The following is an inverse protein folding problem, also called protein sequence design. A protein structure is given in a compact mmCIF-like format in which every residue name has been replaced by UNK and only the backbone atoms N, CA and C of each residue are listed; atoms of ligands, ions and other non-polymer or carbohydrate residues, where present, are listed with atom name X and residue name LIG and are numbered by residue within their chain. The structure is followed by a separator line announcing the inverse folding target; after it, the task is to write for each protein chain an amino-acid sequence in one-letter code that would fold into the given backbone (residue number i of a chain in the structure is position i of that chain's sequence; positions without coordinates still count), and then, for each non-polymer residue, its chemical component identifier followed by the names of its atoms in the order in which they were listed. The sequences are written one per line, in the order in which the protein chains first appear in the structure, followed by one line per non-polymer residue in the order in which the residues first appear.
data_IF_047315155375
#
_entry.id   IF_047315155375
#
_cell.length_a   1.000
_cell.length_b   1.000
_cell.length_c   1.000
_cell.angle_alpha   90.00
_cell.angle_beta   90.00
_cell.angle_gamma   90.00
#
_symmetry.space_group_name_H-M   'P 1'
#
loop_
_entity.id
_entity.type
_entity.pdbx_description
1 polymer ?
#
# COMPACT_ATOMS: atom_id res chain seq x y z
N UNK A 1 10.45 -2.33 -31.42
CA UNK A 1 10.58 -2.93 -30.08
C UNK A 1 10.13 -4.43 -29.66
N UNK A 2 8.52 -3.69 -29.23
CA UNK A 2 7.80 -4.74 -28.28
C UNK A 2 6.73 -5.41 -29.30
N UNK A 3 6.97 -5.14 -30.69
CA UNK A 3 6.07 -6.16 -31.50
C UNK A 3 7.32 -7.05 -32.39
N UNK A 4 8.60 -6.92 -32.31
CA UNK A 4 9.67 -7.52 -32.54
C UNK A 4 9.81 -8.72 -31.45
N UNK A 5 9.37 -8.39 -29.82
CA UNK A 5 9.32 -9.61 -29.18
C UNK A 5 8.37 -10.47 -29.18
N UNK A 6 7.02 -10.12 -29.94
CA UNK A 6 6.01 -10.83 -30.01
C UNK A 6 6.18 -11.67 -31.50
N UNK A 7 6.73 -11.46 -32.18
CA UNK A 7 6.77 -11.84 -33.71
C UNK A 7 8.05 -13.26 -33.52
N UNK A 8 9.18 -12.83 -32.32
CA UNK A 8 10.27 -13.79 -31.56
C UNK A 8 9.46 -14.35 -30.92
N UNK A 9 8.41 -14.76 -30.21
CA UNK A 9 7.83 -15.55 -29.67
C UNK A 9 6.88 -16.70 -30.56
N UNK A 10 6.30 -16.21 -31.19
CA UNK A 10 5.73 -16.65 -32.92
C UNK A 10 6.55 -17.51 -33.64
N UNK A 11 7.76 -17.34 -34.15
CA UNK A 11 9.18 -17.92 -34.35
C UNK A 11 9.06 -19.02 -33.57
N UNK A 12 9.47 -18.70 -31.91
CA UNK A 12 9.63 -19.78 -31.01
C UNK A 12 8.89 -20.81 -30.93
N UNK A 13 7.46 -20.51 -31.45
CA UNK A 13 6.48 -21.59 -30.96
C UNK A 13 6.89 -22.50 -32.29
N UNK A 14 6.75 -22.29 -33.10
CA UNK A 14 7.42 -22.96 -34.24
C UNK A 14 8.66 -23.85 -34.42
N UNK A 15 9.76 -22.97 -33.71
CA UNK A 15 11.04 -23.77 -33.90
C UNK A 15 11.42 -24.58 -32.84
N UNK A 16 10.49 -24.47 -31.26
CA UNK A 16 10.97 -25.73 -30.18
C UNK A 16 9.43 -26.67 -29.90
N UNK A 17 9.90 -27.53 -29.46
CA UNK A 17 9.28 -28.65 -29.41
C UNK A 17 8.24 -28.37 -28.12
N UNK A 18 6.93 -28.95 -28.34
CA UNK A 18 5.52 -29.02 -27.69
C UNK A 18 6.02 -28.76 -25.95
N UNK A 19 7.35 -29.42 -25.41
CA UNK A 19 7.25 -28.94 -24.12
C UNK A 19 7.46 -27.66 -23.80
N UNK A 20 8.05 -27.29 -24.96
CA UNK A 20 8.09 -25.54 -24.13
C UNK A 20 6.99 -24.85 -24.79
N UNK A 21 5.91 -25.26 -24.92
CA UNK A 21 4.98 -24.41 -25.48
C UNK A 21 4.21 -24.04 -24.43
N UNK A 22 3.72 -24.32 -23.23
CA UNK A 22 3.25 -23.89 -21.90
C UNK A 22 4.23 -22.62 -21.67
N UNK A 23 5.81 -22.68 -21.51
CA UNK A 23 6.68 -21.21 -21.46
C UNK A 23 6.48 -20.40 -22.16
N UNK A 24 6.50 -21.02 -23.47
CA UNK A 24 5.98 -19.91 -25.10
C UNK A 24 4.70 -18.99 -24.41
N UNK A 25 3.94 -19.55 -24.23
CA UNK A 25 2.12 -19.19 -24.02
C UNK A 25 2.39 -18.47 -22.32
N UNK A 26 2.83 -18.88 -21.28
CA UNK A 26 3.16 -17.97 -20.21
C UNK A 26 4.02 -16.50 -20.28
N UNK A 27 5.50 -16.83 -21.32
CA UNK A 27 5.25 -15.79 -21.58
C UNK A 27 5.29 -14.43 -22.22
N UNK A 28 4.16 -14.94 -23.50
CA UNK A 28 3.59 -14.17 -23.82
C UNK A 28 2.47 -13.53 -23.06
N UNK A 29 1.80 -13.96 -22.35
CA UNK A 29 0.60 -13.66 -21.50
C UNK A 29 1.44 -12.47 -20.43
N UNK A 30 2.81 -12.77 -19.50
CA UNK A 30 3.49 -11.86 -18.79
C UNK A 30 3.55 -10.68 -19.82
N UNK A 31 4.15 -10.70 -21.25
CA UNK A 31 4.65 -9.74 -22.08
C UNK A 31 3.70 -8.58 -22.02
N UNK A 32 2.14 -9.39 -22.68
CA UNK A 32 0.95 -8.69 -22.61
C UNK A 32 0.46 -8.48 -21.37
N UNK A 33 0.80 -9.07 -20.07
CA UNK A 33 0.77 -8.03 -18.70
C UNK A 33 1.27 -6.96 -18.63
N UNK A 34 3.02 -7.20 -18.66
CA UNK A 34 3.99 -5.98 -18.39
C UNK A 34 3.20 -4.95 -19.46
N UNK A 35 2.58 -4.97 -20.87
CA UNK A 35 2.29 -3.61 -22.05
C UNK A 35 1.06 -3.22 -21.41
N UNK A 36 -0.05 -4.30 -20.18
CA UNK A 36 -0.98 -3.27 -19.99
C UNK A 36 -0.60 -2.64 -19.06
N UNK A 37 -0.13 -3.21 -17.83
CA UNK A 37 0.43 -2.53 -17.03
C UNK A 37 1.52 -0.67 -17.39
N UNK A 38 2.23 -0.81 -18.75
CA UNK A 38 2.59 0.08 -18.88
C UNK A 38 1.44 1.17 -19.36
N UNK A 39 0.73 0.59 -20.16
CA UNK A 39 0.19 1.56 -20.68
C UNK A 39 -1.31 2.58 -19.94
N UNK A 40 -1.73 1.32 -18.51
CA UNK A 40 -2.63 1.91 -17.73
C UNK A 40 -1.77 3.05 -16.74
N UNK A 41 -0.06 2.66 -16.39
CA UNK A 41 0.25 3.76 -15.71
C UNK A 41 0.72 4.77 -16.86
N UNK A 42 0.81 4.81 -18.12
CA UNK A 42 1.02 6.18 -18.78
C UNK A 42 -0.87 6.53 -19.23
N UNK A 43 -1.46 6.09 -19.03
CA UNK A 43 -2.80 7.27 -19.01
C UNK A 43 -3.37 7.53 -17.91
N UNK A 44 -2.79 6.61 -16.72
CA UNK A 44 -3.47 7.09 -15.23
C UNK A 44 -2.28 8.60 -15.14
N UNK A 45 -0.99 8.52 -15.71
CA UNK A 45 -0.44 9.75 -15.25
C UNK A 45 -0.32 10.81 -16.10
N UNK A 46 -1.04 10.35 -17.29
CA UNK A 46 -1.84 11.55 -17.94
C UNK A 46 -3.27 12.09 -17.29
N UNK A 47 -4.21 11.41 -17.03
CA UNK A 47 -4.97 11.89 -16.64
C UNK A 47 -4.50 12.18 -15.13
N UNK A 48 -3.90 12.32 -14.05
CA UNK A 48 -3.42 12.64 -12.72
C UNK A 48 -2.84 14.29 -13.54
N UNK A 49 -2.11 14.56 -14.72
CA UNK A 49 -1.49 15.70 -14.89
C UNK A 49 -2.59 16.51 -15.60
N UNK A 50 -3.50 15.95 -16.23
CA UNK A 50 -5.00 16.86 -16.73
C UNK A 50 -5.67 17.22 -15.74
N UNK A 51 -5.66 16.29 -14.60
CA UNK A 51 -7.02 16.92 -13.33
C UNK A 51 -5.91 18.17 -12.83
N UNK A 52 -4.53 17.71 -12.67
CA UNK A 52 -3.31 19.09 -11.96
C UNK A 52 -3.71 20.37 -12.46
N UNK A 53 -3.49 20.36 -14.32
CA UNK A 53 -4.13 21.34 -15.47
C UNK A 53 -5.54 21.87 -15.26
N UNK A 54 -6.69 21.29 -14.73
CA UNK A 54 -8.40 21.43 -14.29
C UNK A 54 -7.96 22.37 -13.11
N UNK A 55 -7.20 22.04 -12.02
CA UNK A 55 -7.15 22.76 -10.67
C UNK A 55 -7.56 24.16 -10.88
N UNK A 56 -8.47 25.00 -10.07
CA UNK A 56 -9.04 26.38 -9.79
C UNK A 56 -8.44 27.33 -8.42
N UNK A 57 -8.92 28.25 -8.03
CA UNK A 57 -8.04 28.66 -7.15
C UNK A 57 -8.77 28.57 -5.96
N UNK A 58 -10.47 27.85 -5.71
CA UNK A 58 -11.01 26.86 -4.93
C UNK A 58 -10.78 25.59 -4.39
N UNK A 59 -10.04 25.16 -5.66
CA UNK A 59 -10.15 23.30 -5.53
C UNK A 59 -8.75 22.99 -4.64
N UNK A 60 -8.90 21.98 -4.39
CA UNK A 60 -7.25 21.21 -4.46
C UNK A 60 -7.19 19.51 -4.35
N UNK A 61 -6.56 18.95 -5.49
CA UNK A 61 -5.77 17.67 -5.37
C UNK A 61 -4.77 17.03 -4.31
N UNK A 62 -5.61 16.15 -4.00
CA UNK A 62 -4.70 15.50 -2.83
C UNK A 62 -4.34 13.71 -3.13
N UNK A 63 -3.13 13.86 -2.92
CA UNK A 63 -2.69 12.09 -3.15
C UNK A 63 -2.46 11.45 -1.65
N UNK A 64 -2.84 10.53 -1.28
CA UNK A 64 -2.23 9.74 -0.08
C UNK A 64 -1.64 8.74 -0.47
N UNK A 65 -1.12 8.14 0.49
CA UNK A 65 -0.27 7.16 0.79
C UNK A 65 0.50 7.04 2.02
N UNK A 66 0.09 5.61 2.52
CA UNK A 66 1.16 4.73 3.64
C UNK A 66 2.65 4.65 3.38
N UNK A 67 3.43 5.34 3.68
CA UNK A 67 4.35 4.48 3.69
C UNK A 67 4.89 3.27 4.40
N UNK A 68 6.04 2.26 4.39
CA UNK A 68 6.21 1.48 5.26
C UNK A 68 6.44 2.04 6.26
N UNK A 69 6.49 1.16 7.00
CA UNK A 69 6.96 1.29 8.76
C UNK A 69 8.48 2.04 8.94
N UNK A 70 8.14 2.92 9.82
CA UNK A 70 9.84 3.86 10.18
C UNK A 70 10.19 2.99 10.80
N UNK A 71 10.73 2.30 11.28
CA UNK A 71 11.78 1.61 12.06
C UNK A 71 12.48 2.22 13.25
N UNK A 72 12.65 2.00 15.09
CA UNK A 72 13.78 2.99 15.30
C UNK A 72 15.23 2.42 14.87
N UNK A 73 15.94 3.21 14.55
CA UNK A 73 17.36 3.28 14.03
C UNK A 73 18.40 4.01 15.18
N UNK A 74 19.24 3.73 15.08
CA UNK A 74 20.70 4.15 15.78
C UNK A 74 21.95 4.23 15.32
N UNK A 75 22.39 5.31 15.72
CA UNK A 75 23.69 4.95 14.65
C UNK A 75 24.59 4.28 15.08
N UNK A 76 24.84 3.56 16.38
CA UNK A 76 25.17 2.07 16.10
C UNK A 76 24.35 1.29 17.24
N UNK A 77 24.48 0.17 16.48
CA UNK A 77 23.12 -1.20 17.22
C UNK A 77 24.00 -2.38 17.39
N UNK A 78 23.65 -2.72 18.34
CA UNK A 78 23.96 -4.61 18.03
C UNK A 78 22.64 -5.15 17.65
N UNK A 79 23.37 -7.01 17.24
CA UNK A 79 22.87 -7.47 16.80
C UNK A 79 21.35 -8.02 16.99
N UNK A 80 21.70 -7.62 18.30
CA UNK A 80 20.29 -8.12 19.71
C UNK A 80 19.31 -6.91 19.41
N UNK A 81 19.90 -6.04 19.64
CA UNK A 81 19.07 -4.89 19.56
C UNK A 81 17.56 -4.78 17.75
N UNK A 82 18.63 -5.12 17.10
CA UNK A 82 17.99 -5.27 15.56
C UNK A 82 17.01 -6.08 15.33
N UNK A 83 16.33 -6.88 16.43
CA UNK A 83 15.35 -7.76 16.05
C UNK A 83 14.21 -7.61 16.48
N UNK A 84 12.70 -7.46 16.31
CA UNK A 84 11.74 -7.61 16.68
C UNK A 84 11.23 -6.13 16.79
N UNK A 85 11.75 -5.09 16.24
CA UNK A 85 11.68 -3.54 16.74
C UNK A 85 9.59 -3.55 15.83
N UNK A 86 8.97 -2.49 17.01
CA UNK A 86 7.67 -2.02 16.40
C UNK A 86 8.11 -1.10 15.55
N UNK A 87 8.02 -0.51 14.32
CA UNK A 87 8.01 0.40 13.81
C UNK A 87 6.61 1.95 14.14
N UNK A 88 6.81 2.52 13.62
CA UNK A 88 5.52 3.84 13.70
C UNK A 88 4.90 3.59 11.82
N UNK A 89 3.90 4.19 12.13
CA UNK A 89 2.68 4.07 10.91
C UNK A 89 3.35 5.43 10.79
N UNK A 90 3.42 5.96 9.23
CA UNK A 90 3.57 7.26 8.34
C UNK A 90 2.27 7.25 7.41
N UNK A 91 1.36 8.02 7.54
CA UNK A 91 0.24 8.45 6.81
C UNK A 91 0.94 9.54 6.00
N UNK A 92 0.95 9.69 4.60
CA UNK A 92 1.27 11.42 4.25
C UNK A 92 -0.14 11.63 2.90
N UNK A 93 -0.58 12.78 3.20
CA UNK A 93 -1.44 13.61 2.24
C UNK A 93 -0.96 14.40 1.57
N UNK A 94 -0.36 14.66 0.24
CA UNK A 94 0.08 16.09 -0.43
C UNK A 94 -1.03 16.33 -1.04
N UNK A 95 -1.22 17.77 -0.51
CA UNK A 95 -2.46 18.70 -0.87
C UNK A 95 -2.05 19.69 -1.98
N UNK A 96 -2.19 19.34 -3.48
CA UNK A 96 -1.72 20.14 -4.76
C UNK A 96 -3.17 21.56 -4.72
N UNK A 97 -2.22 22.56 -4.27
CA UNK A 97 -3.33 23.52 -4.78
C UNK A 97 -2.89 24.78 -5.68
N UNK A 98 -3.41 25.45 -6.23
CA UNK A 98 -2.96 26.61 -7.27
C UNK A 98 -2.51 27.76 -6.84
N UNK A 99 -0.99 28.32 -7.29
CA UNK A 99 -0.28 29.15 -6.49
C UNK A 99 -0.49 30.39 -7.35
N UNK A 100 -0.39 29.88 -8.49
CA UNK A 100 -0.30 31.08 -9.70
C UNK A 100 -0.71 30.22 -11.54
N UNK A 101 -0.46 30.74 -12.61
CA UNK A 101 -1.51 30.19 -13.10
C UNK A 101 -0.49 29.33 -13.91
N UNK A 102 1.13 29.54 -13.41
CA UNK A 102 2.24 28.33 -14.04
C UNK A 102 2.67 28.01 -12.61
N UNK A 103 2.28 27.52 -11.82
CA UNK A 103 2.82 27.24 -10.73
C UNK A 103 1.54 26.19 -9.21
N UNK A 104 1.90 25.05 -9.05
CA UNK A 104 0.99 24.64 -8.34
C UNK A 104 1.82 24.68 -6.57
N UNK A 105 1.03 25.06 -5.41
CA UNK A 105 2.06 24.88 -3.95
C UNK A 105 1.38 23.39 -3.96
N UNK A 106 2.53 23.19 -3.36
CA UNK A 106 1.98 21.35 -2.66
C UNK A 106 2.58 21.36 -1.05
N UNK A 107 1.28 20.93 -0.15
CA UNK A 107 1.98 20.70 1.08
C UNK A 107 1.79 19.37 1.30
N UNK A 108 2.90 18.69 2.10
CA UNK A 108 2.88 17.65 2.76
C UNK A 108 2.61 17.32 3.89
N UNK A 109 1.76 16.76 4.48
CA UNK A 109 1.31 16.46 5.56
C UNK A 109 1.25 15.24 6.32
N UNK A 110 2.45 14.91 7.10
CA UNK A 110 2.73 13.54 7.52
C UNK A 110 2.28 13.37 8.69
N UNK A 111 1.58 12.26 8.80
CA UNK A 111 1.07 12.18 10.42
C UNK A 111 1.76 10.40 10.99
N UNK A 112 2.93 10.76 11.63
CA UNK A 112 3.00 9.62 12.24
C UNK A 112 2.28 9.17 13.44
N UNK A 113 2.44 7.86 14.34
CA UNK A 113 1.65 6.83 15.03
C UNK A 113 2.28 6.21 15.62
N UNK A 114 1.90 5.61 17.07
CA UNK A 114 2.56 4.55 17.63
C UNK A 114 1.30 3.32 17.24
N UNK A 115 0.11 3.40 16.89
CA UNK A 115 -0.35 2.61 16.08
C UNK A 115 -0.06 2.06 15.25
N UNK A 116 0.10 0.26 14.86
CA UNK A 116 -0.13 0.22 13.75
C UNK A 116 -0.95 -0.25 12.82
N UNK A 117 -2.49 0.20 12.58
CA UNK A 117 -3.36 -0.27 12.50
C UNK A 117 -3.58 0.98 11.28
N UNK A 118 -3.19 -0.03 10.18
CA UNK A 118 -3.54 0.75 8.88
C UNK A 118 -5.31 0.48 8.59
N UNK A 119 -5.90 1.58 9.14
CA UNK A 119 -7.65 1.00 9.14
C UNK A 119 -8.43 2.60 8.66
N UNK A 120 -9.78 2.11 8.30
CA UNK A 120 -10.47 3.25 7.69
C UNK A 120 -10.64 4.50 8.75
N UNK A 121 -10.80 4.15 10.04
CA UNK A 121 -10.67 5.30 11.33
C UNK A 121 -9.57 6.22 10.91
N UNK A 122 -8.22 5.18 10.95
CA UNK A 122 -6.98 6.15 10.80
C UNK A 122 -7.01 7.05 9.51
N UNK A 123 -7.50 6.45 8.54
CA UNK A 123 -7.35 7.43 7.39
C UNK A 123 -7.99 8.61 7.62
N UNK A 124 -9.50 8.44 7.81
CA UNK A 124 -10.44 9.45 8.00
C UNK A 124 -10.02 10.43 8.95
N UNK A 125 -9.45 10.04 9.85
CA UNK A 125 -8.35 11.38 10.74
C UNK A 125 -7.12 11.62 10.69
N UNK A 126 -6.77 11.06 9.52
CA UNK A 126 -5.74 12.14 8.92
C UNK A 126 -5.92 13.21 8.22
N UNK A 127 -7.25 12.76 7.44
CA UNK A 127 -7.69 13.87 6.53
C UNK A 127 -8.66 14.86 7.33
N UNK A 128 -8.99 14.32 8.35
CA UNK A 128 -9.67 15.55 9.95
C UNK A 128 -8.70 16.57 9.83
N UNK A 129 -7.43 15.86 10.27
CA UNK A 129 -6.51 16.51 11.08
C UNK A 129 -5.96 17.96 9.66
N UNK A 130 -5.73 17.27 8.55
CA UNK A 130 -5.24 17.97 7.30
C UNK A 130 -6.72 19.26 7.32
N UNK A 131 -7.86 18.71 6.87
CA UNK A 131 -8.71 19.54 6.40
C UNK A 131 -9.17 21.02 7.50
N UNK A 132 -9.07 20.64 9.04
CA UNK A 132 -8.58 22.07 10.19
C UNK A 132 -7.18 22.01 10.24
N UNK A 133 -6.42 22.21 9.42
CA UNK A 133 -5.20 23.05 9.45
C UNK A 133 -5.05 23.44 8.33
N UNK A 134 -5.80 23.75 6.93
CA UNK A 134 -5.88 24.19 6.01
C UNK A 134 -6.70 25.30 6.21
N UNK A 135 -6.35 26.77 5.92
CA UNK A 135 -6.64 27.81 5.72
C UNK A 135 -6.38 28.76 4.47
N UNK A 136 -6.85 29.17 3.49
CA UNK A 136 -8.83 29.38 3.66
C UNK A 136 -8.73 27.54 3.13
N UNK A 137 -10.02 26.30 4.10
CA UNK A 137 -10.30 25.62 3.62
C UNK A 137 -10.76 25.54 1.79
N UNK A 138 -10.28 24.56 1.12
CA UNK A 138 -10.95 24.29 -0.24
C UNK A 138 -12.74 23.98 -0.49
N UNK A 139 -12.89 24.62 -1.45
CA UNK A 139 -14.62 24.41 -1.14
C UNK A 139 -14.58 23.07 -2.28
N UNK A 140 -13.94 22.23 -3.03
CA UNK A 140 -13.86 21.35 -3.48
C UNK A 140 -12.54 20.20 -3.64
N UNK A 141 -12.48 19.32 -3.85
CA UNK A 141 -11.48 18.35 -3.72
C UNK A 141 -11.53 17.14 -4.71
N UNK A 142 -10.42 16.67 -4.89
CA UNK A 142 -10.47 15.30 -5.91
C UNK A 142 -9.13 14.55 -4.90
N UNK A 143 -9.58 13.30 -4.49
CA UNK A 143 -8.28 12.24 -3.75
C UNK A 143 -8.08 11.29 -5.00
N UNK A 144 -6.44 11.01 -4.79
CA UNK A 144 -5.74 9.90 -5.27
C UNK A 144 -5.29 8.86 -4.10
N UNK A 145 -5.39 7.65 -4.27
CA UNK A 145 -4.91 6.60 -3.18
C UNK A 145 -4.40 5.35 -4.25
N UNK A 146 -3.85 4.87 -3.53
CA UNK A 146 -3.55 3.37 -3.54
C UNK A 146 -5.47 2.43 -3.68
N UNK A 147 -5.22 0.94 -4.35
CA UNK A 147 -6.16 0.41 -4.19
C UNK A 147 -6.47 -0.68 -2.84
N UNK A 148 -5.45 0.14 -1.24
CA UNK A 148 -5.30 -0.28 -0.54
C UNK A 148 -6.45 -0.68 0.79
N UNK A 149 -7.03 -1.85 1.39
CA UNK A 149 -8.28 -1.85 1.67
C UNK A 149 -8.93 -0.67 2.59
N UNK A 150 -7.86 -0.04 3.26
CA UNK A 150 -8.22 0.96 4.67
C UNK A 150 -8.05 2.68 3.99
N UNK A 151 -8.20 2.50 2.29
CA UNK A 151 -8.97 3.65 1.20
C UNK A 151 -9.96 2.82 0.84
N UNK A 152 -10.49 1.75 0.33
CA UNK A 152 -11.18 1.36 -0.39
C UNK A 152 -12.41 0.44 0.26
N UNK A 153 -13.10 1.03 1.45
CA UNK A 153 -14.05 0.54 2.39
C UNK A 153 -15.44 1.33 2.51
N UNK A 154 -16.17 0.60 2.81
CA UNK A 154 -17.57 1.37 3.31
C UNK A 154 -17.08 2.47 4.42
N UNK A 155 -16.48 1.63 5.74
CA UNK A 155 -16.40 2.83 6.63
C UNK A 155 -15.66 4.63 6.28
N UNK A 156 -14.81 4.37 5.77
CA UNK A 156 -14.17 5.54 4.72
C UNK A 156 -15.14 6.17 4.14
N UNK A 157 -15.67 5.29 2.82
CA UNK A 157 -16.89 6.17 1.97
C UNK A 157 -18.48 6.59 2.78
N UNK A 158 -17.98 6.30 4.36
CA UNK A 158 -19.77 6.90 4.83
C UNK A 158 -19.03 7.90 4.84
N UNK A 159 -17.65 8.04 5.48
CA UNK A 159 -17.50 9.21 6.36
C UNK A 159 -17.09 10.40 5.89
N UNK A 160 -16.69 10.05 4.28
CA UNK A 160 -16.35 10.77 3.08
C UNK A 160 -17.50 11.61 3.06
N UNK A 161 -19.01 11.01 2.47
CA UNK A 161 -20.18 11.48 2.74
C UNK A 161 -20.63 12.93 3.20
N UNK A 162 -19.84 13.02 4.45
CA UNK A 162 -20.42 14.00 5.58
C UNK A 162 -19.39 15.09 5.49
N UNK A 163 -18.33 15.08 4.63
CA UNK A 163 -17.13 16.10 4.53
C UNK A 163 -17.96 17.27 4.06
N UNK A 164 -18.88 17.39 3.21
CA UNK A 164 -19.70 18.82 2.77
C UNK A 164 -19.89 19.40 4.26
N UNK A 165 -20.98 18.90 4.76
CA UNK A 165 -21.37 19.23 6.05
C UNK A 165 -20.53 19.30 6.72
N UNK A 166 -19.84 18.72 7.67
CA UNK A 166 -18.48 18.79 8.32
C UNK A 166 -17.38 19.98 8.14
N UNK A 167 -17.11 20.32 6.53
CA UNK A 167 -15.75 20.77 6.37
C UNK A 167 -16.23 21.97 5.34
N UNK A 168 -17.45 21.87 4.50
CA UNK A 168 -18.10 22.79 3.45
C UNK A 168 -16.93 22.25 2.45
N UNK A 169 -16.64 21.04 2.33
CA UNK A 169 -15.96 20.24 1.05
C UNK A 169 -16.53 19.74 0.39
N UNK A 170 -16.90 19.80 -1.16
CA UNK A 170 -17.12 19.25 -1.40
C UNK A 170 -16.12 17.90 -2.37
N UNK A 171 -16.82 16.97 -2.70
CA UNK A 171 -15.56 16.19 -3.26
C UNK A 171 -16.32 15.48 -4.66
N UNK A 172 -15.48 15.93 -5.64
CA UNK A 172 -15.36 15.73 -7.13
C UNK A 172 -15.04 14.58 -7.56
N UNK A 173 -14.48 13.79 -6.77
CA UNK A 173 -13.98 12.14 -7.04
C UNK A 173 -13.13 11.75 -6.22
N UNK A 174 -12.75 10.36 -6.26
CA UNK A 174 -11.62 9.58 -5.70
C UNK A 174 -11.23 8.65 -6.55
N UNK A 175 -10.24 8.81 -6.54
CA UNK A 175 -9.29 7.99 -8.30
C UNK A 175 -8.40 7.16 -7.31
N UNK A 176 -7.92 5.62 -7.99
CA UNK A 176 -7.42 4.80 -7.62
C UNK A 176 -5.96 4.53 -8.47
N UNK A 177 -4.85 4.20 -8.13
CA UNK A 177 -3.41 4.45 -9.02
C UNK A 177 -3.32 3.09 -9.17
N UNK A 178 -2.35 2.24 -10.01
CA UNK A 178 -2.57 0.78 -10.41
C UNK A 178 -1.25 0.41 -9.64
N UNK A 179 -1.38 -0.88 -8.39
CA UNK A 179 -0.63 -0.86 -8.12
C UNK A 179 1.01 -1.33 -8.59
N UNK A 180 1.85 -0.32 -7.93
CA UNK A 180 3.17 -0.55 -7.95
C UNK A 180 3.76 0.93 -9.35
N UNK A 181 2.70 1.60 -9.46
CA UNK A 181 3.07 2.65 -10.04
C UNK A 181 2.23 3.71 -9.83
N UNK A 182 2.81 5.34 -10.40
CA UNK A 182 1.76 6.53 -10.65
C UNK A 182 1.77 7.51 -9.50
N UNK A 183 2.18 7.01 -8.64
CA UNK A 183 1.93 7.61 -7.10
C UNK A 183 3.33 8.28 -6.71
N UNK A 184 4.39 8.95 -7.95
CA UNK A 184 5.39 9.07 -8.09
C UNK A 184 5.77 10.36 -7.18
N UNK A 185 4.75 11.05 -6.94
CA UNK A 185 4.77 12.74 -5.68
C UNK A 185 4.44 12.22 -4.56
N UNK A 186 4.32 11.09 -3.94
CA UNK A 186 4.18 10.86 -2.68
C UNK A 186 5.63 9.79 -2.50
N UNK A 187 5.68 8.88 -3.41
CA UNK A 187 6.42 7.85 -3.49
C UNK A 187 7.88 8.84 -3.47
N UNK A 188 8.25 10.01 -4.22
CA UNK A 188 9.17 10.53 -4.06
C UNK A 188 9.46 11.17 -2.90
N UNK A 189 8.53 11.96 -2.08
CA UNK A 189 8.68 12.56 -1.00
C UNK A 189 8.74 11.52 0.41
N UNK A 190 8.28 9.89 0.12
CA UNK A 190 8.60 8.88 1.01
C UNK A 190 10.14 8.80 0.66
N UNK A 191 10.74 9.01 -0.50
CA UNK A 191 12.01 8.52 -1.01
C UNK A 191 13.15 9.79 0.24
N UNK A 192 12.48 10.68 0.18
CA UNK A 192 12.93 12.14 0.50
C UNK A 192 12.75 11.71 2.15
N UNK A 193 12.16 11.79 2.70
CA UNK A 193 11.90 10.80 4.21
C UNK A 193 13.11 9.97 4.52
N UNK A 194 12.59 8.93 3.84
CA UNK A 194 13.93 7.76 3.82
C UNK A 194 15.45 8.49 4.12
N UNK A 195 15.86 9.15 2.74
CA UNK A 195 17.11 9.71 2.72
C UNK A 195 17.72 10.81 3.93
N UNK A 196 16.49 11.67 4.46
CA UNK A 196 16.51 12.41 5.61
C UNK A 196 16.60 11.86 6.63
N UNK A 197 15.89 11.12 7.12
CA UNK A 197 16.13 9.80 8.28
C UNK A 197 17.51 9.10 8.16
N UNK A 198 18.07 8.66 7.19
CA UNK A 198 19.40 7.94 7.18
C UNK A 198 20.64 8.84 7.12
N UNK A 199 20.10 10.27 6.76
CA UNK A 199 21.37 11.41 7.04
C UNK A 199 21.48 11.65 8.52
N UNK A 200 20.04 12.18 9.22
CA UNK A 200 19.99 12.03 10.41
C UNK A 200 20.98 10.95 11.17
N UNK A 201 20.37 9.56 11.23
CA UNK A 201 21.21 8.36 11.63
C UNK A 201 23.00 8.74 11.54
N UNK A 202 23.60 8.67 10.10
CA UNK A 202 24.73 9.19 9.75
C UNK A 202 25.59 9.56 10.54
N UNK A 203 24.80 10.76 10.87
CA UNK A 203 25.45 12.25 11.86
C UNK A 203 25.79 11.83 12.96
N UNK A 204 24.70 11.02 13.68
CA UNK A 204 25.26 10.27 14.88
C UNK A 204 23.59 10.37 15.71
N UNK A 205 22.60 10.88 15.46
CA UNK A 205 21.11 10.66 15.56
C UNK A 205 20.51 9.30 16.06
N UNK A 206 20.30 9.18 17.03
CA UNK A 206 18.87 8.22 17.17
C UNK A 206 17.50 8.43 17.01
N UNK A 207 16.94 7.29 16.41
CA UNK A 207 15.59 7.84 16.08
C UNK A 207 15.02 6.39 16.67
N UNK A 208 14.74 6.90 18.22
CA UNK A 208 14.40 5.95 19.47
C UNK A 208 12.97 6.02 19.88
N UNK A 209 12.08 7.26 19.20
CA UNK A 209 11.09 7.62 19.17
C UNK A 209 10.52 8.50 18.33
N UNK A 210 9.16 8.38 17.81
CA UNK A 210 8.28 8.59 17.00
C UNK A 210 8.61 10.73 16.78
N UNK A 211 8.55 11.39 18.23
CA UNK A 211 8.95 13.08 17.83
C UNK A 211 10.45 13.26 17.15
N UNK A 212 11.12 12.15 16.71
CA UNK A 212 11.92 12.07 16.50
C UNK A 212 12.07 12.54 14.70
N UNK A 213 11.16 11.49 14.79
CA UNK A 213 10.47 11.59 13.15
C UNK A 213 11.01 13.18 12.84
N UNK A 214 9.73 14.07 13.34
CA UNK A 214 9.64 15.19 13.03
C UNK A 214 11.18 16.43 13.00
N UNK A 215 11.79 16.17 14.03
CA UNK A 215 13.43 16.53 13.52
C UNK A 215 14.61 15.72 12.37
N UNK A 216 13.67 14.61 12.03
CA UNK A 216 14.63 14.23 11.01
C UNK A 216 14.07 14.29 9.68
N UNK A 217 13.13 15.17 9.79
CA UNK A 217 12.65 15.46 8.29
C UNK A 217 12.09 16.62 8.27
N UNK A 218 12.29 17.83 9.04
CA UNK A 218 11.91 19.41 9.71
C UNK A 218 12.45 19.95 8.35
N UNK A 219 13.68 19.63 7.62
CA UNK A 219 13.89 20.04 6.38
C UNK A 219 13.79 20.05 5.64
N UNK A 220 12.55 19.64 4.72
CA UNK A 220 11.73 18.87 3.67
C UNK A 220 10.94 19.74 3.57
N UNK A 221 10.93 20.18 2.28
CA UNK A 221 10.00 21.77 1.64
C UNK A 221 8.66 21.23 1.96
N UNK A 222 8.04 22.01 2.12
CA UNK A 222 6.24 22.05 2.15
C UNK A 222 5.86 20.88 2.92
N UNK A 223 6.92 20.31 3.93
CA UNK A 223 6.30 19.42 4.71
C UNK A 223 5.90 19.74 6.40
N UNK A 224 4.77 19.55 6.80
CA UNK A 224 4.16 19.79 7.76
C UNK A 224 3.80 18.07 8.77
N UNK A 225 4.46 18.10 9.58
CA UNK A 225 4.21 16.88 10.48
C UNK A 225 3.55 16.62 11.76
N UNK A 226 2.75 15.77 12.00
CA UNK A 226 2.36 15.76 13.34
C UNK A 226 2.03 14.45 13.42
N UNK A 227 1.62 14.25 15.41
CA UNK A 227 1.32 12.95 16.01
C UNK A 227 0.32 12.87 15.89
N UNK A 228 -0.48 11.73 15.48
CA UNK A 228 -1.69 11.58 15.11
C UNK A 228 -2.08 10.33 15.73
N UNK A 229 -3.38 10.17 16.99
CA UNK A 229 -3.91 9.40 17.57
C UNK A 229 -4.88 8.87 17.43
N UNK A 230 -5.86 8.18 16.70
CA UNK A 230 -6.92 8.20 16.34
C UNK A 230 -7.74 7.42 17.66
N UNK A 231 -9.50 8.31 17.96
CA UNK A 231 -9.91 7.65 19.37
C UNK A 231 -11.31 7.07 18.16
N UNK A 232 -10.86 5.51 18.54
CA UNK A 232 -11.90 4.57 18.22
C UNK A 232 -12.98 4.44 19.17
N UNK A 233 -14.00 5.51 19.56
CA UNK A 233 -14.94 5.38 20.29
C UNK A 233 -16.12 4.66 19.21
N UNK A 234 -16.09 3.57 19.36
CA UNK A 234 -16.85 2.21 18.10
C UNK A 234 -18.39 2.32 18.53
N UNK A 235 -18.14 2.28 16.95
CA UNK A 235 -19.59 1.48 16.50
C UNK A 235 -19.02 1.21 14.87
N UNK A 236 -19.24 -0.77 14.89
CA UNK A 236 -18.46 -1.42 14.20
C UNK A 236 -19.17 -0.64 12.73
N UNK A 237 -19.20 -0.30 11.94
CA UNK A 237 -19.24 0.01 10.81
C UNK A 237 -19.53 -1.28 9.42
N UNK A 238 -20.41 -2.45 9.53
CA UNK A 238 -20.10 -2.96 8.47
C UNK A 238 -19.53 -2.81 6.99
N UNK A 239 -18.51 -3.86 6.73
CA UNK A 239 -17.78 -3.83 5.43
C UNK A 239 -19.56 -4.23 4.42
N UNK A 240 -19.81 -3.24 3.68
CA UNK A 240 -21.22 -2.94 2.90
C UNK A 240 -20.64 -3.74 1.65
N UNK A 241 -21.53 -4.82 1.09
CA UNK A 241 -21.11 -5.87 0.19
C UNK A 241 -21.20 -4.82 -1.33
N UNK A 242 -20.32 -5.03 -2.39
CA UNK A 242 -20.85 -4.39 -3.80
C UNK A 242 -20.40 -2.71 -3.43
N UNK A 243 -19.62 -2.03 -2.77
CA UNK A 243 -19.56 -0.77 -3.06
C UNK A 243 -18.54 -0.56 -4.35
N UNK A 244 -17.82 -1.49 -4.29
CA UNK A 244 -16.99 -1.50 -5.86
C UNK A 244 -17.80 -1.64 -6.93
N UNK A 245 -18.97 -1.80 -7.75
CA UNK A 245 -19.54 -1.44 -8.48
C UNK A 245 -20.44 0.19 -8.97
N UNK A 246 -20.47 0.82 -7.19
CA UNK A 246 -20.86 1.72 -7.27
C UNK A 246 -20.25 3.36 -7.66
N UNK A 247 -20.57 3.72 -9.10
CA UNK A 247 -19.81 4.97 -9.44
C UNK A 247 -19.90 6.24 -9.14
N UNK A 248 -21.05 6.19 -8.17
CA UNK A 248 -21.56 8.04 -7.74
C UNK A 248 -22.32 7.52 -6.13
N UNK A 249 -22.16 8.34 -5.30
CA UNK A 249 -22.77 8.56 -4.34
C UNK A 249 -23.62 9.77 -4.04
N UNK A 250 -25.08 9.94 -3.51
CA UNK A 250 -25.41 11.35 -2.97
C UNK A 250 -25.13 10.97 -1.47
N UNK A 251 -25.30 12.16 -0.57
CA UNK A 251 -25.41 12.14 0.73
C UNK A 251 -27.01 11.22 1.25
N UNK A 252 -27.92 11.23 0.17
CA UNK A 252 -29.02 10.45 0.83
C UNK A 252 -28.95 9.41 0.55
N UNK A 253 -27.93 9.37 -0.29
CA UNK A 253 -28.00 7.42 -0.40
C UNK A 253 -27.01 6.66 0.58
N UNK A 254 -26.28 7.73 1.08
CA UNK A 254 -25.43 7.32 2.45
C UNK A 254 -26.39 7.28 3.57
N UNK A 255 -27.42 8.53 3.66
CA UNK A 255 -27.77 8.33 4.96
C UNK A 255 -28.85 7.45 4.80
N UNK A 256 -29.17 6.70 4.06
CA UNK A 256 -30.21 5.15 3.70
C UNK A 256 -29.34 4.05 4.45
N UNK A 257 -27.98 4.22 4.60
CA UNK A 257 -26.96 2.87 4.86
C UNK A 257 -26.56 2.71 6.54
N UNK A 258 -27.07 3.87 7.28
CA UNK A 258 -26.75 4.21 8.56
C UNK A 258 -27.92 4.34 9.47
N UNK A 259 -27.89 3.36 10.39
CA UNK A 259 -29.21 3.47 11.34
C UNK A 259 -28.73 4.37 12.61
N UNK A 260 -27.36 4.86 12.52
CA UNK A 260 -26.83 6.09 13.72
C UNK A 260 -26.27 6.87 12.58
N UNK A 261 -26.02 8.05 13.45
CA UNK A 261 -25.47 9.28 12.69
C UNK A 261 -24.22 9.24 13.01
N UNK A 262 -23.51 9.23 11.54
CA UNK A 262 -21.77 9.08 12.15
C UNK A 262 -21.27 10.28 12.33
N UNK A 263 -19.79 9.92 13.56
CA UNK A 263 -19.86 11.31 14.46
C UNK A 263 -18.64 11.45 13.56
N UNK A 264 -18.27 12.91 13.79
CA UNK A 264 -16.75 13.77 12.89
C UNK A 264 -15.78 13.25 13.72
N UNK A 265 -14.77 12.70 12.98
CA UNK A 265 -13.37 11.87 13.37
C UNK A 265 -12.81 13.07 14.00
N UNK A 266 -12.67 13.14 16.01
CA UNK A 266 -11.95 13.94 16.17
C UNK A 266 -10.48 12.70 17.34
N UNK A 267 -9.47 12.63 16.57
CA UNK A 267 -8.52 12.19 16.77
C UNK A 267 -7.61 13.43 18.01
N UNK A 268 -6.42 12.27 18.89
CA UNK A 268 -5.64 13.42 19.33
C UNK A 268 -4.37 13.61 18.20
N UNK A 269 -4.32 15.20 17.53
CA UNK A 269 -3.22 15.19 17.22
C UNK A 269 -2.60 16.53 17.55
N UNK A 270 -1.19 16.11 17.23
CA UNK A 270 -0.18 17.35 18.15
C UNK A 270 0.22 18.48 17.21
N UNK A 271 0.55 19.77 17.53
CA UNK A 271 0.49 21.33 16.13
C UNK A 271 1.43 20.62 15.48
N UNK A 272 0.58 20.55 14.06
CA UNK A 272 1.46 20.77 12.75
C UNK A 272 2.83 21.64 12.67
N UNK A 273 4.21 20.27 12.44
CA UNK A 273 5.25 21.51 12.37
C UNK A 273 4.77 22.37 11.26
N UNK A 274 5.51 23.59 11.21
CA UNK A 274 6.07 24.78 9.91
C UNK A 274 7.04 24.13 9.41
N UNK A 275 6.43 24.42 7.53
CA UNK A 275 7.35 24.12 6.54
C UNK A 275 8.39 25.27 6.73
N UNK A 276 9.84 24.99 6.71
CA UNK A 276 10.80 25.88 6.88
C UNK A 276 11.48 26.57 4.95
N UNK A 277 10.52 25.80 4.43
CA UNK A 277 10.61 26.17 2.79
C UNK A 277 9.32 25.78 2.10
N UNK A 278 9.07 26.50 1.34
CA UNK A 278 7.47 26.38 -0.15
C UNK A 278 7.97 25.21 -0.78
N UNK A 279 7.64 24.52 -1.55
CA UNK A 279 7.52 23.32 -2.05
C UNK A 279 6.31 23.53 -3.45
N UNK A 280 6.90 24.58 -4.15
CA UNK A 280 6.21 24.84 -5.59
C UNK A 280 6.60 23.88 -7.10
N UNK A 281 5.86 23.51 -7.54
CA UNK A 281 5.58 22.92 -8.35
C UNK A 281 5.15 23.46 -10.02
N UNK A 282 6.18 23.28 -11.17
CA UNK A 282 5.78 24.06 -12.35
C UNK A 282 4.97 23.40 -12.65
N UNK A 283 3.75 24.45 -13.60
CA UNK A 283 2.51 23.30 -13.85
C UNK A 283 3.33 23.43 -15.61
N UNK A 284 4.01 22.49 -16.66
CA UNK A 284 3.89 22.32 -17.92
C UNK A 284 2.98 22.31 -18.19
N UNK A 285 2.29 23.65 -18.66
CA UNK A 285 1.47 23.70 -20.04
C UNK A 285 2.47 23.32 -21.37
N UNK A 286 1.80 22.02 -22.18
CA UNK A 286 2.29 21.97 -23.16
C UNK A 286 2.20 23.43 -24.30
N UNK A 287 2.71 24.38 -24.15
CA UNK A 287 2.40 25.49 -24.90
C UNK A 287 3.49 25.33 -26.05
N UNK A 288 2.93 25.12 -27.58
CA UNK A 288 3.51 25.08 -28.73
C UNK A 288 5.25 24.68 -28.70
N UNK A 289 5.55 23.78 -28.97
CA UNK A 289 6.75 23.35 -29.92
C UNK A 289 6.57 23.40 -30.76
N UNK A 290 6.55 24.94 -31.73
CA UNK A 290 6.92 25.88 -32.76
C UNK A 290 8.15 25.71 -32.63
N UNK A 291 9.34 24.08 -32.48
CA UNK A 291 10.65 24.18 -33.49
C UNK A 291 10.65 22.79 -34.18
N UNK A 292 10.19 23.80 -35.16
CA UNK A 292 10.90 23.74 -36.88
C UNK A 292 12.29 23.13 -36.97
N UNK A 293 12.78 21.94 -36.38
CA UNK A 293 14.14 21.24 -36.31
C UNK A 293 14.48 19.53 -35.77
N UNK A 294 13.61 19.27 -36.40
CA UNK A 294 14.27 17.37 -36.51
C UNK A 294 12.91 17.16 -37.02
N UNK A 295 12.26 17.53 -38.60
CA UNK A 295 11.40 16.60 -38.88
C UNK A 295 12.03 17.22 -40.70
N UNK A 296 13.27 16.52 -40.96
CA UNK A 296 13.54 16.53 -42.67
C UNK A 296 13.76 14.90 -42.65
N UNK A 297 12.62 14.78 -42.75
CA UNK A 297 12.85 13.14 -43.69
C UNK A 297 11.53 13.16 -44.88
N UNK A 298 11.72 13.27 -45.99
CA UNK A 298 11.16 13.85 -46.93
C UNK A 298 9.59 13.57 -47.17
N UNK A 299 9.34 14.55 -48.25
CA UNK A 299 7.69 14.33 -48.34
C UNK A 299 7.41 13.08 -49.16
N UNK A 300 6.68 12.31 -49.15
CA UNK A 300 5.41 12.13 -49.55
C UNK A 300 4.74 10.60 -49.25
N UNK A 301 3.95 10.89 -48.68
CA UNK A 301 2.85 10.42 -48.90
C UNK A 301 1.63 10.87 -48.31
N UNK A 302 0.66 10.67 -48.96
CA UNK A 302 -1.12 11.04 -48.47
C UNK A 302 -1.77 10.31 -47.15
N UNK A 303 -1.50 11.09 -46.42
CA UNK A 303 -2.27 10.87 -44.73
C UNK A 303 -3.69 10.67 -45.03
N UNK A 304 -4.37 10.06 -45.66
CA UNK A 304 -5.20 9.38 -45.36
C UNK A 304 -5.62 9.02 -44.23
N UNK A 305 -6.89 9.11 -43.40
CA UNK A 305 -7.49 8.66 -42.41
C UNK A 305 -7.39 6.78 -42.40
N UNK A 306 -6.21 6.51 -42.64
CA UNK A 306 -6.07 5.10 -42.23
C UNK A 306 -6.62 4.58 -40.94
N UNK A 307 -7.97 3.72 -40.88
CA UNK A 307 -8.13 3.00 -39.90
C UNK A 307 -7.22 2.58 -38.92
N UNK A 308 -6.85 2.81 -37.62
CA UNK A 308 -6.10 2.62 -36.90
C UNK A 308 -6.07 1.20 -36.55
N UNK A 309 -7.27 0.83 -36.39
CA UNK A 309 -8.19 -0.66 -36.49
C UNK A 309 -7.03 -1.89 -37.35
N UNK A 310 -6.18 -1.35 -38.24
CA UNK A 310 -5.39 -2.42 -39.00
C UNK A 310 -3.99 -2.34 -38.32
N UNK A 311 -3.53 -3.31 -37.29
CA UNK A 311 -2.01 -3.73 -37.02
C UNK A 311 -1.87 -2.99 -35.52
N UNK A 312 -1.97 -3.32 -34.66
CA UNK A 312 -1.83 -3.98 -33.30
C UNK A 312 -2.76 -5.14 -32.86
N UNK A 313 -1.10 -5.95 -32.54
CA UNK A 313 -1.45 -7.37 -32.17
C UNK A 313 -2.60 -8.08 -31.25
N UNK A 314 -2.85 -6.68 -30.34
CA UNK A 314 -3.90 -7.06 -28.98
C UNK A 314 -5.01 -6.32 -29.16
N UNK A 315 -6.20 -7.08 -28.76
CA UNK A 315 -7.54 -7.16 -28.70
C UNK A 315 -8.11 -5.50 -28.26
N UNK A 316 -9.33 -5.06 -28.60
CA UNK A 316 -9.64 -3.57 -28.21
C UNK A 316 -9.77 -4.39 -26.39
N UNK A 317 -9.60 -3.39 -25.50
CA UNK A 317 -9.77 -3.52 -23.75
C UNK A 317 -8.42 -4.42 -23.57
N UNK A 318 -7.83 -5.18 -24.03
CA UNK A 318 -6.04 -5.84 -23.86
C UNK A 318 -5.91 -5.49 -22.46
N UNK A 319 -5.73 -3.91 -22.24
CA UNK A 319 -5.08 -3.28 -21.55
C UNK A 319 -5.87 -3.11 -19.88
N UNK A 320 -7.12 -3.70 -20.19
CA UNK A 320 -8.29 -3.24 -18.79
C UNK A 320 -7.82 -4.14 -17.61
N UNK A 321 -8.07 -3.85 -16.18
CA UNK A 321 -7.72 -4.66 -15.22
C UNK A 321 -8.25 -5.52 -14.91
N UNK A 322 -10.18 -5.96 -15.60
CA UNK A 322 -10.78 -6.67 -15.49
C UNK A 322 -10.33 -8.43 -16.39
N UNK A 323 -9.26 -7.76 -17.61
CA UNK A 323 -9.15 -8.81 -18.24
C UNK A 323 -7.57 -9.19 -17.82
N UNK A 324 -7.17 -9.07 -16.82
CA UNK A 324 -5.79 -9.00 -16.26
C UNK A 324 -6.01 -10.76 -15.85
N UNK A 325 -5.16 -11.54 -16.45
CA UNK A 325 -4.96 -13.08 -16.32
C UNK A 325 -3.96 -13.79 -15.00
N UNK A 326 -2.88 -12.73 -14.34
CA UNK A 326 -1.98 -12.55 -13.68
C UNK A 326 -2.46 -11.48 -12.35
N UNK A 327 -2.08 -12.48 -11.28
CA UNK A 327 -2.90 -11.01 -10.01
C UNK A 327 -3.85 -11.35 -9.25
N UNK A 328 -5.21 -12.06 -9.72
CA UNK A 328 -6.53 -12.41 -8.62
C UNK A 328 -5.60 -12.96 -7.73
N UNK A 329 -5.44 -12.08 -6.75
CA UNK A 329 -5.41 -12.80 -5.37
C UNK A 329 -6.84 -13.11 -4.58
N UNK A 330 -6.87 -14.89 -4.35
CA UNK A 330 -7.80 -15.16 -3.71
C UNK A 330 -8.63 -16.31 -4.67
N UNK A 331 -8.30 -16.66 -5.86
CA UNK A 331 -8.83 -16.71 -6.92
C UNK A 331 -7.97 -18.67 -6.84
N UNK A 332 -7.42 -19.09 -6.55
CA UNK A 332 -6.57 -20.02 -6.20
C UNK A 332 -7.72 -21.21 -5.33
N UNK A 333 -7.87 -22.21 -4.99
CA UNK A 333 -7.98 -23.31 -4.29
C UNK A 333 -7.69 -23.16 -2.97
N UNK A 334 -8.41 -22.77 -2.23
CA UNK A 334 -7.44 -22.99 -0.67
C UNK A 334 -7.02 -24.11 -0.12
N UNK A 335 -5.85 -24.15 0.11
CA UNK A 335 -5.45 -25.67 1.22
C UNK A 335 -7.04 -26.11 1.79
N UNK A 336 -7.20 -27.41 1.31
CA UNK A 336 -8.29 -27.92 2.55
C UNK A 336 -7.96 -28.09 4.16
N UNK A 337 -8.75 -28.41 5.02
CA UNK A 337 -8.11 -28.38 6.13
C UNK A 337 -7.07 -29.36 6.72
N UNK A 338 -8.04 -30.47 5.83
CA UNK A 338 -7.09 -31.69 6.34
C UNK A 338 -5.70 -31.79 6.13
N UNK A 339 -5.18 -31.49 4.30
CA UNK A 339 -3.65 -31.43 3.64
C UNK A 339 -3.27 -30.30 4.82
N UNK A 340 -3.82 -29.18 5.36
CA UNK A 340 -3.10 -28.42 5.87
C UNK A 340 -2.43 -29.07 7.68
N UNK A 341 -3.45 -30.21 7.95
CA UNK A 341 -3.05 -30.67 9.50
C UNK A 341 -1.86 -31.72 9.04
N UNK A 342 -1.81 -32.40 7.91
CA UNK A 342 -0.83 -33.12 7.31
C UNK A 342 0.53 -32.34 7.35
N UNK A 343 0.27 -31.23 6.95
CA UNK A 343 1.25 -30.34 6.39
C UNK A 343 1.79 -29.34 7.37
N UNK A 344 1.73 -29.29 8.44
CA UNK A 344 1.88 -28.89 10.49
C UNK A 344 2.32 -30.37 11.02
N UNK A 345 1.60 -31.33 11.00
CA UNK A 345 2.41 -32.80 11.23
C UNK A 345 4.50 -32.98 10.86
N UNK A 346 3.78 -32.80 9.56
CA UNK A 346 5.40 -33.05 8.22
C UNK A 346 6.18 -31.90 9.11
N UNK A 347 6.38 -31.29 9.24
CA UNK A 347 6.91 -29.50 9.51
C UNK A 347 6.94 -29.98 11.22
N UNK A 348 5.96 -30.19 12.26
CA UNK A 348 6.56 -30.21 13.60
C UNK A 348 7.51 -31.61 13.65
N UNK A 349 7.34 -32.54 12.95
CA UNK A 349 8.04 -33.88 13.10
C UNK A 349 9.88 -33.75 12.75
N UNK A 350 10.01 -32.79 11.12
CA UNK A 350 10.94 -32.03 11.44
C UNK A 350 11.76 -30.95 12.43
N UNK A 351 10.69 -30.50 13.15
CA UNK A 351 11.30 -29.72 14.17
C UNK A 351 11.79 -30.32 15.74
N UNK A 352 11.19 -31.47 15.93
CA UNK A 352 11.33 -32.37 17.04
C UNK A 352 12.76 -33.20 17.10
N UNK A 353 12.74 -34.11 15.17
CA UNK A 353 13.92 -34.75 15.04
C UNK A 353 14.30 -34.01 13.76
N UNK A 354 15.71 -33.65 13.77
CA UNK A 354 16.49 -33.15 12.44
C UNK A 354 16.37 -34.22 11.27
N UNK A 355 16.29 -35.42 11.80
CA UNK A 355 16.73 -36.29 10.78
C UNK A 355 15.31 -36.15 10.05
N UNK A 356 14.33 -36.33 10.62
CA UNK A 356 12.70 -36.19 10.04
C UNK A 356 12.22 -34.67 9.19
N UNK A 357 13.33 -33.80 9.21
CA UNK A 357 12.94 -32.35 8.17
C UNK A 357 13.29 -32.86 7.02
N UNK A 358 11.47 -32.00 6.55
CA UNK A 358 11.16 -32.57 4.96
C UNK A 358 11.23 -31.17 4.32
N UNK A 359 11.89 -31.19 3.59
CA UNK A 359 11.63 -30.25 2.38
C UNK A 359 9.99 -30.07 1.32
N UNK A 360 10.32 -29.03 0.61
CA UNK A 360 8.91 -29.00 0.25
C UNK A 360 8.48 -29.94 -0.89
N UNK A 361 9.55 -30.92 -1.15
CA UNK A 361 9.48 -31.55 -2.36
C UNK A 361 9.11 -32.67 -1.67
N UNK A 362 9.86 -33.19 -0.67
CA UNK A 362 9.39 -34.34 0.07
C UNK A 362 8.32 -34.23 0.49
N UNK A 363 7.27 -33.49 1.27
CA UNK A 363 6.16 -32.89 1.51
C UNK A 363 5.26 -33.59 0.51
N UNK A 364 5.64 -33.07 -0.77
CA UNK A 364 4.90 -33.36 -1.68
C UNK A 364 4.62 -34.70 -2.27
N UNK A 365 5.53 -35.50 -2.06
CA UNK A 365 5.88 -36.62 -2.46
C UNK A 365 4.83 -37.37 -1.33
N UNK A 366 4.51 -37.22 -0.14
CA UNK A 366 4.29 -37.67 0.81
C UNK A 366 2.83 -37.63 1.13
N UNK A 367 2.37 -36.27 0.72
CA UNK A 367 0.91 -36.07 0.27
C UNK A 367 0.60 -36.44 -1.09
N UNK A 368 1.14 -36.70 -1.93
CA UNK A 368 0.57 -37.81 -3.01
C UNK A 368 0.65 -39.02 -3.09
N UNK A 369 1.49 -39.76 -1.99
CA UNK A 369 1.06 -41.01 -1.24
C UNK A 369 0.03 -41.08 -0.56
N UNK A 370 -0.23 -40.27 0.18
CA UNK A 370 -2.03 -39.86 1.11
C UNK A 370 -3.13 -39.81 -0.08
N UNK A 371 -2.91 -39.41 -1.16
CA UNK A 371 -3.59 -39.40 -2.07
C UNK A 371 -3.72 -40.56 -2.97
N UNK A 372 -2.58 -41.25 -3.42
CA UNK A 372 -2.69 -42.81 -3.67
C UNK A 372 -3.43 -43.92 -2.77
N UNK A 373 -3.07 -43.68 -1.33
CA UNK A 373 -4.39 -44.29 -0.58
C UNK A 373 -5.39 -43.69 -0.10
N UNK A 374 -6.08 -42.61 -1.29
CA UNK A 374 -7.30 -42.64 -1.22
C UNK A 374 -7.34 -41.40 0.70
N UNK A 375 -6.80 -41.07 1.40
CA UNK A 375 -6.64 -40.46 2.32
C UNK A 375 -7.01 -38.62 2.39
N UNK A 376 -6.50 -38.49 0.81
CA UNK A 376 -7.26 -37.53 0.18
C UNK A 376 -7.52 -36.87 -0.95
N UNK A 377 -7.87 -36.34 -1.69
CA UNK A 377 -8.52 -36.50 -3.15
C UNK A 377 -7.18 -35.57 -3.76
N UNK A 378 -6.90 -36.58 -4.89
CA UNK A 378 -5.48 -35.95 -5.43
C UNK A 378 -5.96 -34.59 -6.13
N UNK A 379 -6.81 -34.25 -6.33
CA UNK A 379 -7.14 -32.94 -6.94
C UNK A 379 -6.95 -31.45 -5.87
N UNK A 380 -6.34 -32.38 -4.04
CA UNK A 380 -6.07 -31.47 -3.29
C UNK A 380 -4.79 -31.49 -2.82
N UNK A 381 -4.12 -31.57 -3.42
CA UNK A 381 -2.65 -32.16 -3.23
C UNK A 381 -2.27 -30.36 -3.54
N UNK A 382 -1.18 -29.61 -3.44
CA UNK A 382 -1.00 -28.48 -3.46
C UNK A 382 0.24 -28.35 -4.27
N UNK A 383 0.56 -27.51 -4.79
CA UNK A 383 1.64 -27.10 -5.95
C UNK A 383 2.60 -27.32 -4.73
N UNK A 384 4.07 -27.81 -5.16
CA UNK A 384 5.61 -27.43 -4.57
C UNK A 384 5.22 -26.08 -3.85
N UNK A 385 5.35 -25.10 -4.81
CA UNK A 385 5.40 -23.35 -4.82
C UNK A 385 4.54 -23.30 -3.55
N UNK A 386 3.44 -23.98 -3.37
CA UNK A 386 2.44 -23.34 -3.03
C UNK A 386 3.02 -23.67 -1.06
N UNK A 387 3.36 -25.28 -1.04
CA UNK A 387 3.68 -25.57 0.00
C UNK A 387 5.57 -25.00 0.55
N UNK A 388 5.83 -24.02 -0.30
CA UNK A 388 6.98 -23.66 -0.13
C UNK A 388 6.57 -22.40 0.67
N UNK A 389 5.75 -21.71 0.08
CA UNK A 389 5.27 -20.12 0.73
C UNK A 389 4.72 -20.46 1.92
N UNK A 390 3.42 -21.43 1.95
CA UNK A 390 3.28 -22.51 3.28
C UNK A 390 4.20 -22.73 4.59
N UNK A 391 5.16 -23.13 4.19
CA UNK A 391 6.21 -23.42 4.84
C UNK A 391 6.74 -22.35 5.50
N UNK A 392 7.15 -21.17 4.57
CA UNK A 392 7.48 -19.73 4.65
C UNK A 392 6.94 -19.22 5.90
N UNK A 393 5.68 -19.22 5.88
CA UNK A 393 4.00 -18.54 6.35
C UNK A 393 4.42 -19.05 7.84
N UNK A 394 4.22 -20.34 7.69
CA UNK A 394 4.20 -21.19 9.23
C UNK A 394 5.57 -21.51 9.85
N UNK A 395 6.45 -21.15 9.03
CA UNK A 395 7.55 -21.02 10.23
C UNK A 395 8.13 -19.53 10.73
N UNK A 396 7.19 -18.45 10.30
CA UNK A 396 7.09 -17.09 10.80
C UNK A 396 6.40 -16.91 11.88
N UNK A 397 5.07 -17.41 11.76
CA UNK A 397 3.87 -17.77 12.68
C UNK A 397 4.48 -18.13 14.04
N UNK A 398 5.17 -19.94 13.78
CA UNK A 398 5.42 -19.93 15.44
C UNK A 398 6.85 -19.60 15.41
N UNK A 399 7.63 -18.28 14.66
CA UNK A 399 8.53 -17.53 15.89
C UNK A 399 7.82 -16.55 16.12
N UNK A 400 6.69 -15.85 15.45
CA UNK A 400 5.83 -14.70 16.46
C UNK A 400 5.59 -15.39 17.49
N UNK A 401 5.09 -16.38 17.42
CA UNK A 401 3.89 -16.90 18.76
C UNK A 401 5.06 -17.18 19.98
N UNK A 402 6.21 -17.83 19.80
CA UNK A 402 7.48 -18.05 20.37
C UNK A 402 8.07 -16.68 21.24
N UNK A 403 8.14 -15.56 20.65
CA UNK A 403 7.87 -14.20 20.78
C UNK A 403 7.16 -13.70 21.44
N UNK A 404 6.07 -13.99 21.23
CA UNK A 404 4.71 -13.44 22.50
C UNK A 404 4.92 -13.93 23.62
N UNK A 405 4.77 -15.33 24.07
CA UNK A 405 5.20 -16.34 25.12
C UNK A 405 6.19 -16.05 25.76
N UNK A 406 7.64 -15.32 25.21
CA UNK A 406 8.62 -14.80 26.28
C UNK A 406 8.55 -13.47 26.52
N UNK A 407 7.59 -12.37 25.97
CA UNK A 407 7.01 -10.91 26.43
C UNK A 407 6.54 -11.06 27.10
N UNK A 408 5.29 -12.39 27.20
CA UNK A 408 4.49 -12.52 28.32
C UNK A 408 5.45 -13.72 29.85
N UNK A 409 5.95 -14.52 29.38
CA UNK A 409 6.95 -14.28 30.51
C UNK A 409 7.79 -13.64 31.42
N UNK A 410 8.63 -12.67 30.30
CA UNK A 410 9.96 -11.45 30.65
C UNK A 410 8.39 -10.86 31.82
N UNK A 411 7.38 -10.30 31.12
CA UNK A 411 5.98 -9.37 32.15
C UNK A 411 5.55 -10.14 33.56
N UNK A 412 5.74 -11.14 33.38
CA UNK A 412 5.13 -12.36 34.40
C UNK A 412 6.36 -12.64 35.49
N UNK A 413 7.62 -12.42 35.03
CA UNK A 413 9.02 -12.53 36.19
C UNK A 413 9.01 -11.01 36.82
N UNK A 414 8.84 -9.86 35.45
CA UNK A 414 8.89 -8.66 36.56
C UNK A 414 7.62 -8.10 37.49
N UNK A 415 6.53 -8.64 37.46
CA UNK A 415 5.66 -9.04 37.93
C UNK A 415 5.83 -9.29 39.34
N UNK A 416 6.36 -10.94 39.78
CA UNK A 416 6.82 -11.50 40.70
C UNK A 416 7.69 -11.23 41.09
N UNK A 417 8.73 -10.34 40.70
CA UNK A 417 9.71 -9.52 41.30
C UNK A 417 9.50 -8.70 42.32
N UNK A 418 8.60 -7.52 41.90
CA UNK A 418 8.03 -6.15 42.59
C UNK A 418 7.01 -7.28 43.63
N UNK A 419 6.12 -8.26 43.29
CA UNK A 419 5.78 -8.60 44.46
C UNK A 419 6.30 -9.05 46.06
N UNK A 420 7.67 -9.47 45.33
CA UNK A 420 8.46 -10.06 46.13
C UNK A 420 9.44 -8.66 47.78
N UNK A 421 9.28 -7.75 46.73
CA UNK A 421 10.13 -6.53 47.33
C UNK A 421 9.52 -6.23 48.25
N UNK A 422 7.73 -6.38 48.60
CA UNK A 422 6.19 -5.62 48.88
C UNK A 422 6.85 -6.48 50.79
N UNK A 423 7.02 -7.61 50.67
CA UNK A 423 6.98 -8.48 51.86
C UNK A 423 7.83 -7.67 52.67
N UNK A 424 9.59 -7.51 52.25
CA UNK A 424 10.63 -7.21 52.70
C UNK A 424 10.86 -6.10 53.83
N UNK A 425 10.02 -5.07 53.58
CA UNK A 425 9.54 -3.83 53.35
C UNK A 425 8.80 -3.97 55.44
N UNK A 426 7.86 -4.44 55.61
CA UNK A 426 7.09 -4.60 56.93
C UNK A 426 7.49 -5.71 58.37
N UNK A 427 8.97 -6.14 58.05
CA UNK A 427 9.88 -6.90 59.28
C UNK A 427 10.90 -5.79 59.90
N UNK A 428 11.23 -4.57 59.60
CA UNK A 428 12.15 -3.05 60.06
C UNK A 428 11.91 -2.51 60.01
N UNK A 429 10.55 -2.34 61.56
CA UNK A 429 9.63 -1.45 62.15
C UNK A 429 9.21 -1.76 63.64
N UNK A 430 10.53 -1.94 64.20
CA UNK A 430 10.19 -2.56 65.21
C UNK A 430 10.94 -2.97 66.45
N UNK A 431 11.99 -1.84 66.93
CA UNK A 431 12.40 -1.69 67.90
C UNK A 431 12.96 -0.05 68.53
#
# INVERSE_FOLDING_TARGET
MCDQLFVLLEHLTVVLPENFQTIIEESRNKLCYFLAHQARKVHLNNQFKAKLLELDDDGAILVCDYKMRILPKSACETKEQFFGKRGWTLHTILVFTKYNASQLNVQAFDHWSTDTKQDAWFTASSFDAVFETLDPKPKWIKIFSDNGGHYHNSELMTVVANWNHWYGIDIHGWHFFEPGEAKSSVDSHHAQIAHSIKRYVRVGYNLDNGEKIEDAIKNLGGTSVAHLEPKRNHVPAQTLPHIGEWSHYSPTDISKLIDESLHKPTPDISTHTKPNLPWNFPIVRIKDKTNKSMLEIGNNTQICPTDISDKFQLENGWALKSNQKYGQRGVGKRITVLVKAYLEGFFLAGNVNKTDRMSAKDMYIELNKLAEEGEIQKDEVPEIKTIEGWITRYSASLRKESAEQRVIGETNKRIENEGGNSKNSRKRQKR
#
